data_IF_424379582641
#
_entry.id   IF_424379582641
#
_cell.length_a   1.000
_cell.length_b   1.000
_cell.length_c   1.000
_cell.angle_alpha   90.00
_cell.angle_beta   90.00
_cell.angle_gamma   90.00
#
_symmetry.space_group_name_H-M   'P 1'
#
loop_
_entity.id
_entity.type
_entity.pdbx_description
1 polymer ?
#
# COMPACT_ATOMS: atom_id res chain seq x y z
N UNK A 1 -2.29 -14.84 49.91
CA UNK A 1 -2.31 -15.53 48.27
C UNK A 1 -2.82 -14.17 47.63
N UNK A 2 -1.77 -13.37 47.54
CA UNK A 2 -1.87 -12.42 46.28
C UNK A 2 -1.93 -12.57 45.26
N UNK A 3 -3.10 -11.77 44.81
CA UNK A 3 -3.82 -12.15 43.38
C UNK A 3 -2.48 -10.85 42.46
N UNK A 4 -1.76 -11.47 41.97
CA UNK A 4 -0.94 -10.28 40.71
C UNK A 4 -1.73 -10.38 39.63
N UNK A 5 -1.82 -8.92 39.37
CA UNK A 5 -2.56 -8.80 38.27
C UNK A 5 -1.40 -9.12 36.72
N UNK A 6 -2.25 -9.17 36.20
CA UNK A 6 -1.54 -9.51 34.87
C UNK A 6 -1.28 -8.35 34.60
N UNK A 7 0.63 -8.54 34.49
CA UNK A 7 0.97 -6.99 34.10
C UNK A 7 0.79 -6.67 32.10
N UNK A 8 0.39 -5.20 32.45
CA UNK A 8 -0.23 -4.67 30.92
C UNK A 8 1.20 -5.01 30.27
N UNK A 9 1.00 -5.28 29.12
CA UNK A 9 2.11 -4.97 27.89
C UNK A 9 2.74 -3.68 27.57
N UNK A 10 4.32 -4.05 28.01
CA UNK A 10 5.19 -2.99 28.09
C UNK A 10 4.47 -1.55 27.11
N UNK A 11 4.01 -0.51 27.38
CA UNK A 11 3.97 0.70 26.57
C UNK A 11 5.39 0.90 26.46
N UNK A 12 4.96 0.64 25.38
CA UNK A 12 6.87 1.01 24.32
C UNK A 12 6.56 2.49 24.22
N UNK A 13 7.45 3.31 24.43
CA UNK A 13 6.75 4.96 24.28
C UNK A 13 7.35 5.59 23.14
N UNK A 14 6.06 4.54 22.28
CA UNK A 14 6.24 4.80 20.58
C UNK A 14 6.86 5.96 19.98
N UNK A 15 6.43 6.96 20.87
CA UNK A 15 6.94 8.58 20.25
C UNK A 15 8.60 8.45 20.21
N UNK A 16 9.12 7.81 21.21
CA UNK A 16 10.87 7.88 21.10
C UNK A 16 11.26 6.92 20.12
N UNK A 17 10.49 6.26 18.91
CA UNK A 17 11.08 5.46 18.11
C UNK A 17 10.64 5.94 16.75
N UNK A 18 11.80 6.15 15.49
CA UNK A 18 11.76 6.58 14.67
C UNK A 18 9.67 6.83 13.46
N UNK A 19 9.87 7.93 13.28
CA UNK A 19 8.31 8.06 12.64
C UNK A 19 7.38 7.93 13.92
N UNK A 20 7.47 7.65 15.34
CA UNK A 20 6.72 7.31 16.28
C UNK A 20 6.16 8.71 16.84
N UNK A 21 6.31 10.15 16.48
CA UNK A 21 5.52 11.07 16.74
C UNK A 21 4.39 11.29 16.07
N UNK A 22 4.26 10.84 14.85
CA UNK A 22 3.59 11.12 13.67
C UNK A 22 2.28 10.97 13.99
N UNK A 23 1.27 11.45 13.86
CA UNK A 23 -0.13 11.28 13.61
C UNK A 23 -0.29 10.42 12.49
N UNK A 24 -1.31 8.71 12.45
CA UNK A 24 -1.39 8.96 11.28
C UNK A 24 -2.87 9.10 10.50
N UNK A 25 -3.61 9.60 11.20
CA UNK A 25 -4.31 10.38 10.61
C UNK A 25 -4.51 11.67 10.38
N UNK A 26 -3.50 11.98 10.62
CA UNK A 26 -3.00 13.75 10.38
C UNK A 26 -2.30 13.45 9.13
N UNK A 27 -1.19 12.56 9.12
CA UNK A 27 -0.89 12.35 7.97
C UNK A 27 -1.70 12.17 6.53
N UNK A 28 -2.76 11.75 6.65
CA UNK A 28 -3.66 11.45 5.69
C UNK A 28 -4.25 13.06 5.34
N UNK A 29 -4.57 13.59 3.86
CA UNK A 29 -5.05 14.77 3.54
C UNK A 29 -7.00 14.59 3.91
N UNK A 30 -7.36 15.92 4.21
CA UNK A 30 -8.92 15.58 4.32
C UNK A 30 -9.86 15.02 3.32
N UNK A 31 -9.11 15.53 2.10
CA UNK A 31 -9.77 15.18 0.76
C UNK A 31 -9.73 13.36 0.29
N UNK A 32 -8.58 13.05 0.96
CA UNK A 32 -8.97 11.82 0.67
C UNK A 32 -9.38 10.44 2.55
N UNK A 33 -9.35 11.68 3.00
CA UNK A 33 -10.02 10.46 4.30
C UNK A 33 -11.70 10.67 3.81
N UNK A 34 -12.20 11.71 3.58
CA UNK A 34 -13.78 11.69 2.40
C UNK A 34 -14.13 11.23 1.34
N UNK A 35 -13.18 10.55 0.49
CA UNK A 35 -13.04 9.65 -0.50
C UNK A 35 -12.72 8.37 0.30
N UNK A 36 -12.19 7.66 1.50
CA UNK A 36 -11.98 6.66 1.74
C UNK A 36 -13.13 6.37 3.32
N UNK A 37 -13.80 7.34 3.59
CA UNK A 37 -15.26 7.21 4.40
C UNK A 37 -16.29 6.85 3.35
N UNK A 38 -16.48 6.95 2.09
CA UNK A 38 -17.61 7.09 1.03
C UNK A 38 -17.24 5.94 0.34
N UNK A 39 -15.90 5.44 -0.05
CA UNK A 39 -15.48 4.33 -0.19
C UNK A 39 -16.11 2.91 -0.36
N UNK A 40 -17.19 2.49 -1.50
CA UNK A 40 -17.35 0.67 -1.51
C UNK A 40 -16.00 -0.06 -1.12
N UNK A 41 -14.90 -0.02 -1.95
CA UNK A 41 -13.82 -0.46 -1.90
C UNK A 41 -12.65 -0.03 -1.90
N UNK A 42 -11.40 -0.46 -1.14
CA UNK A 42 -10.26 0.11 -1.57
C UNK A 42 -9.53 -1.22 -2.03
N UNK A 43 -9.07 -1.38 -3.30
CA UNK A 43 -8.02 -2.05 -4.47
C UNK A 43 -6.93 -1.88 -4.04
N UNK A 44 -6.14 -2.92 -3.74
CA UNK A 44 -4.40 -2.37 -4.05
C UNK A 44 -3.99 -3.58 -4.85
N UNK A 45 -3.83 -2.30 -5.94
CA UNK A 45 -2.78 -3.39 -7.49
C UNK A 45 -1.40 -3.59 -7.25
N UNK A 46 -1.22 -4.60 -7.02
CA UNK A 46 0.44 -5.02 -6.93
C UNK A 46 0.73 -4.78 -8.39
N UNK A 47 2.22 -4.54 -8.87
CA UNK A 47 3.17 -4.61 -9.90
C UNK A 47 2.80 -5.92 -10.55
N UNK A 48 2.34 -6.79 -10.24
CA UNK A 48 2.31 -8.03 -10.68
C UNK A 48 1.91 -8.37 -11.88
N UNK A 49 3.60 -8.90 -12.88
CA UNK A 49 3.02 -8.85 -14.41
C UNK A 49 2.25 -10.16 -14.52
N UNK A 50 1.47 -11.03 -13.88
CA UNK A 50 0.43 -11.98 -14.63
C UNK A 50 -0.65 -10.89 -14.44
N UNK A 51 -1.24 -9.69 -13.99
CA UNK A 51 -1.86 -8.73 -13.48
C UNK A 51 -2.29 -8.27 -15.44
N UNK A 52 -3.46 -8.46 -15.70
CA UNK A 52 -3.85 -8.21 -17.04
C UNK A 52 -5.08 -7.77 -17.30
N UNK A 53 -5.50 -6.94 -18.28
CA UNK A 53 -6.98 -6.30 -18.55
C UNK A 53 -8.48 -6.77 -18.21
N UNK A 54 -8.53 -8.09 -18.18
CA UNK A 54 -9.53 -8.53 -18.08
C UNK A 54 -9.61 -8.90 -16.42
N UNK A 55 -8.60 -8.93 -15.57
CA UNK A 55 -8.18 -8.85 -14.22
C UNK A 55 -9.35 -7.53 -13.65
N UNK A 56 -9.15 -6.07 -14.07
CA UNK A 56 -9.32 -5.15 -13.85
C UNK A 56 -11.06 -4.90 -14.74
N UNK A 57 -11.06 -5.71 -16.03
CA UNK A 57 -12.66 -5.38 -16.22
C UNK A 57 -13.29 -6.54 -14.79
N UNK A 58 -12.98 -7.74 -15.07
CA UNK A 58 -13.28 -7.99 -13.54
C UNK A 58 -13.87 -7.91 -12.26
N UNK A 59 -13.11 -6.86 -11.93
CA UNK A 59 -12.94 -6.14 -11.10
C UNK A 59 -13.92 -4.87 -11.19
N UNK A 60 -14.56 -4.70 -12.22
CA UNK A 60 -15.65 -3.34 -12.44
C UNK A 60 -15.39 -2.88 -11.26
N UNK A 61 -14.10 -1.74 -11.61
CA UNK A 61 -13.59 -0.53 -11.22
C UNK A 61 -14.98 0.61 -11.47
N UNK A 62 -15.26 1.13 -10.27
CA UNK A 62 -16.30 2.43 -10.50
C UNK A 62 -15.80 3.24 -9.41
N UNK A 63 -16.89 4.31 -9.75
CA UNK A 63 -17.15 5.88 -9.21
C UNK A 63 -16.48 5.63 -7.36
N UNK A 64 -17.13 5.22 -6.85
CA UNK A 64 -16.89 4.71 -5.30
C UNK A 64 -16.15 3.92 -4.96
N UNK A 65 -15.19 3.27 -6.04
CA UNK A 65 -13.67 2.65 -5.51
C UNK A 65 -12.39 3.65 -5.62
N UNK A 66 -11.94 2.86 -4.55
CA UNK A 66 -10.14 3.90 -3.94
C UNK A 66 -9.62 2.59 -4.64
N UNK A 67 -8.32 3.14 -5.80
CA UNK A 67 -7.52 2.46 -6.22
C UNK A 67 -6.21 2.81 -6.28
N UNK A 68 -5.06 1.78 -5.81
CA UNK A 68 -4.12 2.13 -4.85
C UNK A 68 -2.64 1.41 -6.11
N UNK A 69 -1.96 2.05 -6.13
CA UNK A 69 -0.83 1.62 -7.45
C UNK A 69 0.75 1.78 -6.73
N UNK A 70 1.59 1.14 -7.25
CA UNK A 70 2.62 1.41 -6.26
C UNK A 70 3.32 1.78 -7.18
N UNK A 71 4.88 2.63 -6.54
CA UNK A 71 6.13 3.48 -7.21
C UNK A 71 6.00 3.61 -8.35
N UNK A 72 6.49 2.55 -9.96
CA UNK A 72 6.30 3.09 -10.66
C UNK A 72 4.88 3.06 -11.65
N UNK A 73 3.84 2.19 -10.94
CA UNK A 73 2.63 2.35 -11.31
C UNK A 73 2.53 1.64 -12.56
N UNK A 74 2.82 0.51 -12.61
CA UNK A 74 3.92 -0.01 -14.09
C UNK A 74 1.99 -0.66 -14.39
N UNK A 75 0.84 -0.41 -13.38
CA UNK A 75 -0.66 -0.64 -13.97
C UNK A 75 -1.14 0.16 -14.26
N UNK A 76 -0.79 1.83 -14.71
CA UNK A 76 -1.25 2.48 -14.74
C UNK A 76 -2.42 2.89 -16.14
N UNK A 77 -1.91 2.52 -17.10
CA UNK A 77 -2.57 2.55 -18.51
C UNK A 77 -4.13 1.54 -18.45
N UNK A 78 -4.61 0.48 -16.92
CA UNK A 78 -5.62 0.06 -16.94
C UNK A 78 -6.25 0.72 -15.82
N UNK A 79 -6.01 2.11 -15.48
CA UNK A 79 -6.89 2.89 -14.83
C UNK A 79 -7.95 3.58 -14.48
N UNK A 80 -8.81 3.80 -14.46
CA UNK A 80 -9.73 4.61 -13.93
C UNK A 80 -9.92 5.96 -13.90
N UNK A 81 -10.17 7.02 -14.13
CA UNK A 81 -10.67 8.28 -13.98
C UNK A 81 -11.24 8.65 -13.38
N UNK A 82 -12.42 8.15 -12.81
CA UNK A 82 -13.87 8.18 -12.52
C UNK A 82 -13.64 7.76 -11.53
N UNK A 83 -12.68 6.87 -10.68
CA UNK A 83 -12.25 6.52 -9.50
C UNK A 83 -11.18 7.19 -8.68
N UNK A 84 -11.16 6.91 -7.23
CA UNK A 84 -10.32 7.70 -6.71
C UNK A 84 -8.89 7.24 -7.03
N UNK A 85 -8.17 7.45 -6.89
CA UNK A 85 -6.40 7.09 -7.30
C UNK A 85 -5.44 7.32 -6.66
N UNK A 86 -4.88 6.43 -5.76
CA UNK A 86 -3.92 6.85 -4.45
C UNK A 86 -2.70 5.90 -4.80
N UNK A 87 -1.67 6.79 -5.64
CA UNK A 87 -0.12 6.53 -6.00
C UNK A 87 0.78 6.70 -4.44
N UNK A 88 1.30 5.17 -4.19
CA UNK A 88 2.08 5.51 -3.16
C UNK A 88 3.64 4.68 -3.94
N UNK A 89 4.39 5.49 -2.97
CA UNK A 89 5.75 5.73 -3.19
C UNK A 89 7.01 5.30 -1.78
N UNK A 90 7.59 4.82 -2.29
CA UNK A 90 8.48 4.24 -1.13
C UNK A 90 9.72 5.02 -1.21
N UNK A 91 10.29 6.26 -0.07
CA UNK A 91 11.95 6.17 -0.56
C UNK A 91 12.46 5.58 -0.61
N UNK A 92 14.11 5.93 -0.97
CA UNK A 92 15.07 5.60 -0.99
C UNK A 92 16.33 6.29 -0.43
N UNK A 93 16.20 5.92 1.07
CA UNK A 93 17.13 6.96 1.85
C UNK A 93 18.58 7.11 1.21
N UNK A 94 19.47 6.05 0.79
CA UNK A 94 20.49 6.57 0.55
C UNK A 94 21.06 7.16 -1.06
N UNK A 95 19.58 7.59 -1.67
CA UNK A 95 19.54 8.45 -3.28
C UNK A 95 19.12 9.43 -2.73
N UNK A 96 17.98 9.87 -1.87
CA UNK A 96 17.18 10.58 -1.48
C UNK A 96 16.28 11.05 -2.64
N UNK A 97 15.35 10.07 -3.09
CA UNK A 97 14.29 9.91 -3.76
C UNK A 97 13.08 9.12 -3.63
N UNK A 98 11.93 9.22 -4.31
CA UNK A 98 10.72 8.41 -4.29
C UNK A 98 10.65 7.59 -5.21
N UNK A 99 10.21 6.04 -5.09
CA UNK A 99 10.75 5.06 -6.54
C UNK A 99 9.35 5.90 -7.18
N UNK A 100 10.21 6.05 -8.51
CA UNK A 100 8.72 5.95 -9.78
C UNK A 100 8.06 7.70 -9.21
N UNK A 101 8.69 8.16 -8.89
CA UNK A 101 8.37 9.65 -9.21
C UNK A 101 9.91 10.46 -10.56
N UNK A 102 9.46 11.41 -11.00
CA UNK A 102 8.17 12.11 -11.60
C UNK A 102 7.19 10.92 -11.77
N UNK A 103 6.24 11.03 -12.10
CA UNK A 103 5.13 10.76 -12.36
C UNK A 103 5.41 10.24 -14.17
N UNK A 104 5.26 8.99 -14.36
CA UNK A 104 5.35 8.92 -16.27
C UNK A 104 3.75 9.19 -16.71
N UNK A 105 3.77 9.70 -18.22
CA UNK A 105 2.84 9.92 -18.40
C UNK A 105 1.70 9.62 -17.89
N UNK A 106 0.75 8.44 -18.51
CA UNK A 106 -0.21 8.01 -17.74
C UNK A 106 -0.80 8.34 -16.65
N UNK A 107 0.41 8.54 -15.83
CA UNK A 107 -0.38 9.04 -14.33
C UNK A 107 -0.40 10.63 -14.63
N UNK A 108 0.62 10.93 -15.09
CA UNK A 108 0.30 12.67 -15.49
C UNK A 108 -1.13 12.86 -15.96
N UNK A 109 -1.63 11.78 -17.23
CA UNK A 109 -2.68 12.09 -18.12
C UNK A 109 -4.05 11.97 -16.63
N UNK A 110 -4.06 11.07 -15.83
CA UNK A 110 -4.71 10.91 -14.98
C UNK A 110 -4.87 11.98 -13.89
N UNK A 111 -3.83 12.56 -13.41
CA UNK A 111 -4.04 13.87 -12.59
C UNK A 111 -4.49 15.17 -13.34
N UNK A 112 -4.32 15.47 -14.88
CA UNK A 112 -4.76 16.27 -15.60
C UNK A 112 -6.18 15.96 -15.74
N UNK A 113 -6.56 14.76 -16.05
CA UNK A 113 -8.36 14.63 -16.15
C UNK A 113 -9.15 14.00 -14.86
N UNK A 114 -8.19 13.96 -13.84
CA UNK A 114 -9.43 13.19 -12.57
C UNK A 114 -9.17 14.21 -11.63
N UNK A 115 -8.31 15.17 -11.95
CA UNK A 115 -8.61 16.56 -11.05
C UNK A 115 -8.55 16.10 -9.47
N UNK A 116 -9.41 16.46 -9.10
CA UNK A 116 -9.66 16.42 -7.21
C UNK A 116 -9.36 14.51 -6.76
N UNK A 117 -9.12 13.62 -8.00
CA UNK A 117 -9.25 12.08 -7.20
C UNK A 117 -8.49 11.24 -7.33
N UNK A 118 -7.69 12.57 -7.80
CA UNK A 118 -6.00 11.74 -7.54
C UNK A 118 -5.27 12.00 -6.48
N UNK A 119 -4.65 11.29 -5.59
CA UNK A 119 -3.99 11.56 -4.52
C UNK A 119 -2.48 10.55 -4.67
N UNK A 120 -1.28 11.16 -4.04
CA UNK A 120 -0.07 10.75 -3.65
C UNK A 120 -0.04 10.69 -2.25
N UNK A 121 0.24 9.03 -2.09
CA UNK A 121 0.75 9.03 -0.17
C UNK A 121 2.35 8.68 -0.97
N UNK A 122 3.28 9.00 -0.02
CA UNK A 122 4.66 9.34 0.18
C UNK A 122 5.12 8.12 1.87
N UNK A 123 5.68 7.35 1.66
CA UNK A 123 6.18 6.33 2.63
C UNK A 123 7.62 6.29 2.78
N UNK A 124 8.03 6.89 4.17
CA UNK A 124 9.63 6.31 5.07
C UNK A 124 10.17 7.50 4.18
N UNK A 125 10.02 8.53 4.71
CA UNK A 125 10.81 9.69 4.32
C UNK A 125 11.52 9.84 5.53
N UNK A 126 12.86 10.36 5.12
CA UNK A 126 13.79 10.58 6.39
C UNK A 126 14.05 12.51 6.31
N UNK A 127 13.52 13.04 5.09
CA UNK A 127 13.92 14.36 5.15
C UNK A 127 12.99 15.24 4.89
N UNK A 128 12.65 16.30 5.70
CA UNK A 128 11.65 17.43 5.70
C UNK A 128 10.98 17.67 4.48
N UNK A 129 9.83 17.50 4.33
CA UNK A 129 8.81 18.33 3.29
C UNK A 129 8.57 19.25 3.47
N UNK A 130 7.93 20.53 2.45
CA UNK A 130 6.52 21.16 2.66
C UNK A 130 5.49 20.35 2.47
N UNK A 131 4.66 20.64 2.94
CA UNK A 131 3.57 20.00 2.89
C UNK A 131 2.85 20.39 1.31
N UNK A 132 2.02 19.12 0.61
CA UNK A 132 1.84 19.50 -0.82
C UNK A 132 -0.06 19.22 -0.59
N UNK A 133 -0.68 19.87 -1.15
CA UNK A 133 -2.18 19.44 -1.39
C UNK A 133 -2.30 17.92 -2.23
N UNK A 134 -3.07 17.54 -1.61
CA UNK A 134 -3.57 15.78 -1.72
C UNK A 134 -2.38 15.30 -1.35
N UNK A 135 -1.19 15.31 -1.51
CA UNK A 135 -0.16 14.33 -0.54
C UNK A 135 -0.29 13.91 0.56
N UNK A 136 -0.57 12.36 1.04
CA UNK A 136 -0.08 11.96 2.23
C UNK A 136 1.50 11.85 2.51
N UNK A 137 1.74 12.51 3.50
CA UNK A 137 3.06 12.06 3.83
C UNK A 137 3.33 11.29 5.13
N UNK A 138 4.18 10.25 5.46
CA UNK A 138 4.53 9.26 6.40
C UNK A 138 6.07 9.32 6.53
N UNK A 139 6.42 10.13 7.22
CA UNK A 139 7.53 9.65 7.93
C UNK A 139 8.61 8.88 8.62
N UNK A 140 9.30 8.31 8.20
CA UNK A 140 10.40 6.77 8.48
C UNK A 140 9.46 5.85 8.50
N UNK A 141 9.08 5.06 9.82
CA UNK A 141 7.98 3.87 10.04
C UNK A 141 6.39 4.56 10.51
N UNK A 142 5.51 4.01 9.85
CA UNK A 142 4.24 4.63 10.21
C UNK A 142 3.89 4.05 11.59
N UNK A 143 3.39 4.43 12.31
CA UNK A 143 3.13 4.14 13.81
C UNK A 143 1.85 3.02 13.76
N UNK A 144 2.37 2.10 13.30
CA UNK A 144 1.15 0.93 13.10
C UNK A 144 1.45 -0.38 13.81
N UNK A 145 1.23 -0.81 14.59
CA UNK A 145 1.52 -2.60 15.51
C UNK A 145 2.89 -3.63 13.93
N UNK A 146 1.86 -3.61 13.39
CA UNK A 146 2.43 -4.27 12.08
C UNK A 146 3.55 -4.29 11.00
N UNK A 147 3.77 -2.57 11.53
CA UNK A 147 4.87 -1.86 10.82
C UNK A 147 6.44 -2.33 11.49
N UNK A 148 5.54 -1.55 13.22
CA UNK A 148 6.85 -1.39 14.11
C UNK A 148 7.10 -3.16 14.62
N UNK A 149 6.74 -4.22 14.13
CA UNK A 149 6.80 -5.32 14.52
C UNK A 149 7.32 -6.40 13.17
N UNK A 150 7.42 -5.44 12.36
CA UNK A 150 8.21 -5.71 11.10
C UNK A 150 9.88 -6.00 11.11
N UNK A 151 10.25 -7.34 11.05
CA UNK A 151 11.83 -8.17 11.15
C UNK A 151 12.76 -6.94 10.46
N UNK A 152 13.69 -6.72 11.41
CA UNK A 152 14.89 -6.54 11.20
C UNK A 152 16.29 -7.14 10.44
N UNK A 153 16.06 -8.21 10.77
CA UNK A 153 17.07 -9.34 10.13
C UNK A 153 16.91 -10.62 9.54
N UNK A 154 17.57 -11.02 8.57
CA UNK A 154 17.01 -12.42 8.01
C UNK A 154 17.26 -13.31 8.74
N UNK A 155 17.28 -14.66 8.78
CA UNK A 155 18.17 -16.07 8.95
C UNK A 155 19.14 -16.00 8.35
N UNK A 156 19.95 -15.33 9.41
CA UNK A 156 21.66 -15.17 8.62
C UNK A 156 22.37 -13.82 8.72
N UNK A 157 21.64 -12.96 9.68
CA UNK A 157 22.40 -11.97 10.23
C UNK A 157 21.82 -10.40 9.23
N UNK A 158 21.50 -10.88 7.59
CA UNK A 158 21.63 -9.43 6.78
C UNK A 158 20.25 -8.63 7.27
N UNK A 159 20.41 -7.15 7.20
CA UNK A 159 18.84 -6.97 7.62
C UNK A 159 17.78 -7.03 5.97
N UNK A 160 16.84 -6.93 6.53
CA UNK A 160 15.71 -6.48 5.05
C UNK A 160 15.69 -5.22 5.19
N UNK A 161 15.22 -4.56 3.76
CA UNK A 161 15.76 -3.25 3.30
C UNK A 161 13.98 -2.06 3.84
N UNK A 162 13.42 -3.17 4.66
CA UNK A 162 12.26 -2.68 5.74
C UNK A 162 11.06 -2.87 4.88
N UNK A 163 9.66 -3.04 5.33
CA UNK A 163 8.20 -3.28 4.71
C UNK A 163 8.18 -2.71 3.07
N UNK A 164 7.36 -3.43 2.28
CA UNK A 164 7.31 -3.28 1.13
C UNK A 164 6.77 -1.78 1.10
N UNK A 165 5.92 -1.17 -0.16
CA UNK A 165 5.22 0.10 -0.09
C UNK A 165 3.99 -0.40 -0.44
N UNK A 166 3.63 -1.92 -1.01
CA UNK A 166 2.03 -2.29 -0.55
C UNK A 166 2.70 -3.23 0.68
N UNK A 167 3.07 -3.30 1.78
CA UNK A 167 2.35 -3.36 2.87
C UNK A 167 2.58 -2.15 3.49
N UNK A 168 3.07 -1.16 3.36
CA UNK A 168 2.95 0.04 4.20
C UNK A 168 1.12 0.61 3.76
N UNK A 169 1.14 0.66 2.95
CA UNK A 169 -0.32 0.66 2.01
C UNK A 169 -1.83 0.17 2.79
N UNK A 170 -1.16 -1.30 2.50
CA UNK A 170 -2.19 -2.79 3.14
C UNK A 170 -2.21 -2.15 4.76
N UNK A 171 -1.39 -1.91 5.66
CA UNK A 171 -1.52 -1.79 7.02
C UNK A 171 -2.10 -0.72 7.34
N UNK A 172 -1.92 0.14 6.73
CA UNK A 172 -2.68 1.66 6.67
C UNK A 172 -4.12 1.42 6.56
N UNK A 173 -4.27 0.83 5.06
CA UNK A 173 -6.18 0.90 4.89
C UNK A 173 -6.49 -0.08 5.65
N UNK A 174 -6.40 -1.35 6.09
CA UNK A 174 -6.83 -2.00 7.07
C UNK A 174 -7.00 -1.25 8.48
N UNK A 175 -5.84 -0.77 9.12
CA UNK A 175 -5.99 0.07 10.49
C UNK A 175 -7.32 1.01 10.32
N UNK A 176 -7.36 1.68 9.39
CA UNK A 176 -8.37 2.95 8.86
C UNK A 176 -9.72 1.77 8.92
N UNK A 177 -9.61 1.00 8.62
CA UNK A 177 -11.51 0.26 8.87
C UNK A 177 -11.72 -0.09 10.06
N UNK A 178 -10.75 -0.16 10.75
CA UNK A 178 -11.24 -0.35 12.77
C UNK A 178 -11.58 0.71 13.29
N UNK A 179 -11.64 2.42 12.28
CA UNK A 179 -12.06 2.98 12.85
C UNK A 179 -13.40 3.78 12.17
N UNK A 180 -14.21 4.64 13.24
CA UNK A 180 -15.27 4.78 13.14
C UNK A 180 -15.50 5.95 11.54
N UNK A 181 -16.54 5.43 10.76
CA UNK A 181 -16.82 6.10 9.44
C UNK A 181 -15.87 5.68 8.40
N UNK A 182 -15.07 4.48 8.42
CA UNK A 182 -14.53 3.86 7.70
C UNK A 182 -15.38 2.42 6.96
N UNK A 183 -16.02 1.82 6.12
CA UNK A 183 -16.75 0.68 5.86
C UNK A 183 -16.34 0.36 4.72
N UNK A 184 -15.50 0.42 3.97
CA UNK A 184 -15.49 -0.31 2.89
C UNK A 184 -14.81 -1.41 2.92
N UNK A 185 -14.83 -2.17 1.68
CA UNK A 185 -14.20 -3.30 1.69
C UNK A 185 -12.73 -3.13 1.38
N UNK A 186 -11.57 -3.83 1.80
CA UNK A 186 -10.02 -4.03 1.02
C UNK A 186 -10.26 -5.55 0.85
N UNK A 187 -9.46 -4.88 -0.26
CA UNK A 187 -9.47 -6.01 -1.36
C UNK A 187 -7.68 -6.08 -1.89
N UNK A 188 -7.03 -6.71 -2.43
CA UNK A 188 -5.97 -7.14 -2.66
C UNK A 188 -5.82 -7.39 -4.70
N UNK A 189 -5.18 -7.05 -5.35
CA UNK A 189 -5.26 -7.96 -6.70
C UNK A 189 -3.65 -8.26 -6.99
N UNK A 190 -3.50 -9.25 -7.25
CA UNK A 190 -2.15 -9.77 -7.69
C UNK A 190 -0.54 -9.62 -6.51
N UNK A 191 -1.06 -9.75 -4.90
CA UNK A 191 -0.62 -9.84 -4.05
C UNK A 191 -0.55 -11.20 -3.80
N UNK A 192 -0.29 -12.19 -4.84
CA UNK A 192 0.40 -13.60 -5.12
C UNK A 192 1.41 -14.24 -5.29
N UNK A 193 1.98 -14.92 -5.27
CA UNK A 193 3.68 -15.57 -5.82
C UNK A 193 3.28 -16.06 -7.48
N UNK A 194 2.19 -15.48 -8.01
CA UNK A 194 2.13 -16.03 -9.36
C UNK A 194 3.00 -14.96 -10.17
N UNK A 195 3.58 -15.42 -11.17
CA UNK A 195 4.68 -14.94 -11.69
C UNK A 195 6.13 -14.40 -10.76
N UNK A 196 6.58 -14.32 -9.85
CA UNK A 196 7.30 -14.07 -8.75
C UNK A 196 7.37 -12.54 -8.54
N UNK A 197 8.74 -12.65 -7.76
CA UNK A 197 9.04 -11.21 -6.86
C UNK A 197 9.51 -10.20 -7.83
N UNK A 198 9.06 -9.19 -8.38
CA UNK A 198 9.65 -8.12 -8.69
C UNK A 198 10.81 -7.32 -7.63
N UNK A 199 10.97 -7.30 -6.63
CA UNK A 199 11.95 -6.77 -5.42
C UNK A 199 11.92 -7.95 -4.59
N UNK A 200 13.47 -8.23 -4.12
CA UNK A 200 13.95 -9.20 -3.03
C UNK A 200 14.37 -8.22 -2.12
N UNK A 201 14.52 -8.79 -0.66
CA UNK A 201 14.78 -8.19 0.52
C UNK A 201 13.80 -7.49 1.33
N UNK A 202 12.46 -7.78 0.51
CA UNK A 202 11.73 -7.79 2.11
C UNK A 202 11.36 -8.57 2.87
N UNK A 203 10.86 -8.81 4.09
CA UNK A 203 10.67 -9.95 4.78
C UNK A 203 8.73 -10.54 4.27
N UNK A 204 9.48 -11.06 3.19
CA UNK A 204 8.18 -11.52 2.53
C UNK A 204 7.26 -12.22 3.41
N UNK A 205 7.69 -13.76 3.74
CA UNK A 205 6.93 -13.89 4.51
C UNK A 205 6.05 -13.92 6.14
N UNK A 206 6.67 -12.79 6.36
CA UNK A 206 6.28 -12.14 7.28
C UNK A 206 4.93 -11.10 6.62
N UNK A 207 4.88 -10.22 5.60
CA UNK A 207 3.86 -9.87 4.59
C UNK A 207 2.85 -10.51 4.44
N UNK A 208 2.88 -11.66 3.90
CA UNK A 208 2.15 -12.66 3.83
C UNK A 208 1.27 -13.79 4.73
N UNK A 209 2.41 -13.63 6.17
CA UNK A 209 1.20 -14.35 7.09
C UNK A 209 0.66 -13.49 7.78
N UNK A 210 0.83 -12.16 7.68
CA UNK A 210 0.15 -11.13 7.91
C UNK A 210 -0.91 -11.23 7.32
N UNK A 211 -1.31 -10.97 5.99
CA UNK A 211 -2.02 -11.13 4.64
C UNK A 211 -3.04 -12.35 4.70
N UNK A 212 -2.15 -13.38 5.12
CA UNK A 212 -3.10 -14.90 5.84
C UNK A 212 -3.95 -14.39 6.81
N UNK A 213 -3.78 -13.75 7.74
CA UNK A 213 -4.13 -14.15 8.87
C UNK A 213 -5.20 -12.67 9.25
N UNK A 214 -5.67 -11.55 7.82
CA UNK A 214 -6.19 -10.89 7.73
C UNK A 214 -7.62 -10.64 7.55
N UNK A 215 -8.50 -10.60 7.23
CA UNK A 215 -9.97 -10.30 6.85
C UNK A 215 -9.69 -9.95 5.24
N UNK A 216 -9.05 -9.27 4.83
CA UNK A 216 -8.22 -8.66 3.60
C UNK A 216 -9.06 -9.86 2.05
N UNK A 217 -9.64 -9.34 1.28
CA UNK A 217 -9.81 -10.29 0.07
C UNK A 217 -8.84 -10.27 -0.72
N UNK A 218 -9.06 -11.13 -1.09
CA UNK A 218 -6.95 -11.49 -2.07
C UNK A 218 -8.24 -12.07 -3.16
N UNK A 219 -8.26 -10.77 -4.51
CA UNK A 219 -9.12 -11.33 -5.98
C UNK A 219 -7.71 -12.38 -6.37
N UNK A 220 -8.66 -13.51 -6.32
CA UNK A 220 -7.71 -14.07 -7.72
C UNK A 220 -7.53 -13.56 -9.23
N UNK A 221 -6.43 -14.18 -9.47
CA UNK A 221 -6.16 -13.18 -10.80
C UNK A 221 -7.29 -14.55 -12.08
N UNK A 222 -7.28 -13.90 -13.25
CA UNK A 222 -8.22 -14.34 -14.06
C UNK A 222 -7.03 -15.37 -14.61
N UNK A 223 -7.73 -16.98 -14.66
CA UNK A 223 -6.84 -17.72 -15.65
C UNK A 223 -6.20 -18.11 -16.87
N UNK A 224 -4.88 -17.93 -16.84
CA UNK A 224 -4.31 -17.66 -18.74
C UNK A 224 -4.98 -19.00 -19.36
N UNK A 225 -5.46 -18.74 -20.47
CA UNK A 225 -5.91 -19.65 -21.12
C UNK A 225 -4.35 -20.51 -21.67
N UNK A 226 -4.28 -21.73 -21.48
CA UNK A 226 -3.31 -22.81 -22.28
C UNK A 226 -2.60 -21.80 -23.42
N UNK A 227 -3.05 -22.19 -24.48
CA UNK A 227 -2.88 -21.33 -25.44
C UNK A 227 -2.01 -19.82 -25.61
N UNK A 228 -2.70 -18.79 -24.59
CA UNK A 228 -2.28 -17.48 -24.43
C UNK A 228 -1.36 -17.49 -24.05
N UNK A 229 -0.51 -18.62 -23.01
CA UNK A 229 1.00 -18.90 -22.30
C UNK A 229 1.68 -19.27 -23.43
N UNK A 230 1.49 -19.94 -24.74
CA UNK A 230 2.01 -20.60 -25.69
C UNK A 230 2.31 -19.49 -26.83
N UNK A 231 1.43 -18.70 -27.03
CA UNK A 231 2.08 -17.57 -27.98
C UNK A 231 2.82 -16.27 -27.69
N UNK A 232 2.83 -16.59 -25.78
CA UNK A 232 3.75 -15.02 -25.51
C UNK A 232 5.68 -15.73 -25.18
N UNK A 233 5.86 -16.61 -25.59
CA UNK A 233 7.26 -17.57 -26.01
C UNK A 233 7.91 -17.74 -28.09
N UNK A 234 8.36 -15.68 -27.61
CA UNK A 234 8.80 -15.12 -28.94
C UNK A 234 9.68 -14.00 -28.49
#
# INVERSE_FOLDING_TARGET
>A
MDCQKPQTCEQVALDGLPGGHQSVMDGLPEALKECLRTAARVVLIANNPAITSADFQALNIGIDDVVVSFNTCVKSALLCPQSVNVFVHGFNAPDAYFFGLPYGAEVQRLFQHAGERCFTMLVGSTQAMCPLPRVALFWERIPLPALWNYPVDRPGGKRYVGPSTGFNALVLFDWLRSHTGYTYQLMTLGFSNEAGKLWSGHAWDYERDWLQKSDVIVVPLQRRRWWQVLLRRK
#
